data_IF_689861244483
#
_entry.id   IF_689861244483
#
_cell.length_a   1.000
_cell.length_b   1.000
_cell.length_c   1.000
_cell.angle_alpha   90.00
_cell.angle_beta   90.00
_cell.angle_gamma   90.00
#
_symmetry.space_group_name_H-M   'P 1'
#
loop_
_entity.id
_entity.type
_entity.pdbx_description
1 polymer ?
#
# COMPACT_ATOMS: atom_id res chain seq x y z
N UNK A 1 43.26 -14.95 -23.13
CA UNK A 1 43.19 -15.00 -21.74
C UNK A 1 44.13 -13.19 -21.84
N UNK A 2 43.81 -12.43 -20.48
CA UNK A 2 43.38 -13.00 -19.25
C UNK A 2 41.94 -12.47 -19.06
N UNK A 3 41.54 -13.28 -17.73
CA UNK A 3 41.42 -13.17 -16.69
C UNK A 3 40.08 -11.75 -16.26
N UNK A 4 39.45 -11.67 -15.29
CA UNK A 4 38.69 -12.12 -14.29
C UNK A 4 37.65 -10.94 -13.76
N UNK A 5 36.45 -11.46 -13.03
CA UNK A 5 36.05 -10.98 -11.66
C UNK A 5 35.68 -10.30 -11.43
N UNK A 6 34.28 -9.81 -11.14
CA UNK A 6 33.54 -9.19 -10.50
C UNK A 6 32.20 -9.30 -10.42
N UNK A 7 31.92 -10.20 -9.90
CA UNK A 7 30.56 -10.87 -8.90
C UNK A 7 30.22 -10.01 -7.57
N UNK A 8 29.38 -9.30 -8.04
CA UNK A 8 28.29 -8.49 -6.66
C UNK A 8 27.42 -9.03 -6.78
N UNK A 9 27.33 -10.06 -6.02
CA UNK A 9 26.66 -10.44 -5.24
C UNK A 9 25.35 -9.70 -4.84
N UNK A 10 24.29 -9.50 -4.98
CA UNK A 10 22.88 -8.58 -4.21
C UNK A 10 22.19 -9.94 -3.60
N UNK A 11 22.38 -10.26 -2.63
CA UNK A 11 21.62 -10.70 -1.92
C UNK A 11 20.91 -9.61 -0.78
N UNK A 12 20.04 -9.18 -0.83
CA UNK A 12 19.20 -8.71 0.78
C UNK A 12 17.86 -8.68 0.58
N UNK A 13 17.08 -9.56 0.31
CA UNK A 13 15.71 -9.33 0.51
C UNK A 13 15.20 -9.32 1.67
N UNK A 14 15.31 -8.24 2.05
CA UNK A 14 14.46 -7.46 3.38
C UNK A 14 13.54 -7.40 3.14
N UNK A 15 12.52 -7.95 3.72
CA UNK A 15 11.10 -8.18 4.05
C UNK A 15 10.13 -6.85 4.27
N UNK A 16 9.86 -6.21 3.31
CA UNK A 16 9.12 -4.75 3.29
C UNK A 16 8.10 -5.13 4.43
N UNK A 17 7.80 -6.10 4.81
CA UNK A 17 6.02 -6.66 6.07
C UNK A 17 6.72 -6.55 7.14
N UNK A 18 7.59 -5.99 7.79
CA UNK A 18 8.63 -6.42 8.99
C UNK A 18 8.85 -4.72 9.78
N UNK A 19 8.72 -3.82 9.16
CA UNK A 19 8.63 -2.68 9.67
C UNK A 19 7.78 -2.01 10.33
N UNK A 20 6.30 -1.86 9.72
CA UNK A 20 4.87 -1.58 9.75
C UNK A 20 3.96 -2.31 11.27
N UNK A 21 5.05 -3.34 11.47
CA UNK A 21 4.25 -4.04 12.64
C UNK A 21 4.87 -3.45 13.79
N UNK A 22 5.50 -2.61 14.21
CA UNK A 22 6.41 -1.79 14.93
C UNK A 22 6.09 -0.69 15.10
N UNK A 23 5.64 0.05 14.52
CA UNK A 23 5.30 1.74 14.31
C UNK A 23 3.97 1.80 15.33
N UNK A 24 2.94 0.63 15.31
CA UNK A 24 1.44 0.90 16.14
C UNK A 24 1.83 0.41 17.00
N UNK A 25 2.72 0.08 17.76
CA UNK A 25 2.86 0.21 19.36
C UNK A 25 3.36 1.88 19.99
N UNK A 26 4.52 2.54 19.55
CA UNK A 26 4.39 3.76 20.00
C UNK A 26 3.91 4.82 19.51
N UNK A 27 2.48 4.81 18.71
CA UNK A 27 1.63 5.99 18.76
C UNK A 27 0.58 6.04 19.62
N UNK A 28 0.17 5.02 20.09
CA UNK A 28 -1.04 5.09 21.18
C UNK A 28 -0.34 5.89 22.08
N UNK A 29 1.09 6.12 22.82
CA UNK A 29 1.87 6.57 24.08
C UNK A 29 1.73 8.18 24.13
N UNK A 30 1.27 8.88 23.47
CA UNK A 30 1.88 9.94 22.60
C UNK A 30 0.60 10.92 22.63
N UNK A 31 -0.52 10.40 22.96
CA UNK A 31 -1.99 11.66 23.04
C UNK A 31 -2.66 11.80 24.30
N UNK A 32 -1.89 11.30 25.16
CA UNK A 32 -2.35 11.71 26.39
C UNK A 32 -1.46 12.53 27.56
N UNK A 33 -1.65 13.98 27.26
CA UNK A 33 -1.21 15.23 27.59
C UNK A 33 -1.11 15.46 29.12
N UNK A 34 -0.51 15.94 29.74
CA UNK A 34 -0.09 16.51 31.38
C UNK A 34 -1.45 16.95 32.15
N UNK A 35 -1.94 16.50 33.17
CA UNK A 35 -1.94 17.23 34.37
C UNK A 35 -2.48 15.94 35.01
N UNK A 36 -2.07 15.35 36.48
CA UNK A 36 -2.59 15.29 37.70
C UNK A 36 -2.22 14.32 38.69
N UNK A 37 -1.66 14.40 39.42
CA UNK A 37 -1.36 13.70 40.44
C UNK A 37 -0.64 11.87 40.70
N UNK A 38 0.28 12.13 41.51
CA UNK A 38 0.98 11.15 41.86
C UNK A 38 -0.05 9.80 42.45
N UNK A 39 -0.38 8.63 42.51
CA UNK A 39 -0.39 7.68 42.83
C UNK A 39 -0.01 6.69 42.35
N UNK A 40 0.62 5.44 43.07
CA UNK A 40 1.35 4.66 42.95
C UNK A 40 0.26 3.54 42.20
N UNK A 41 0.25 3.38 40.54
CA UNK A 41 -0.01 2.28 39.82
C UNK A 41 0.87 1.59 39.39
N UNK A 42 1.45 0.54 39.63
CA UNK A 42 2.16 -0.51 39.25
C UNK A 42 1.82 -0.27 37.92
N UNK A 43 3.04 0.04 36.65
CA UNK A 43 2.76 0.20 35.36
C UNK A 43 2.98 -1.64 35.11
N UNK A 44 2.05 -1.98 34.76
CA UNK A 44 2.07 -3.62 34.00
C UNK A 44 2.97 -3.02 32.83
N UNK A 45 3.90 -3.84 32.69
CA UNK A 45 4.71 -3.63 31.78
C UNK A 45 4.23 -4.79 30.96
N UNK A 46 3.34 -3.74 29.79
CA UNK A 46 2.71 -4.49 28.11
C UNK A 46 4.38 -5.76 28.02
N UNK A 47 3.64 -6.75 28.20
CA UNK A 47 4.59 -8.00 27.83
C UNK A 47 4.29 -8.11 26.24
N UNK A 48 5.56 -7.79 25.38
CA UNK A 48 5.83 -7.91 24.11
C UNK A 48 5.05 -9.23 23.68
N UNK A 49 4.15 -9.03 22.44
CA UNK A 49 3.56 -10.51 21.93
C UNK A 49 4.82 -11.64 21.68
N UNK A 50 4.55 -13.22 22.44
CA UNK A 50 5.30 -13.73 22.30
C UNK A 50 5.61 -14.10 20.19
N UNK A 51 6.69 -14.29 20.01
CA UNK A 51 7.55 -14.53 19.04
C UNK A 51 5.91 -15.28 18.18
N UNK A 52 5.53 -16.61 18.50
CA UNK A 52 4.54 -17.42 17.72
C UNK A 52 3.41 -16.44 18.01
N UNK A 53 2.81 -16.09 18.74
CA UNK A 53 1.38 -15.13 18.87
C UNK A 53 1.67 -14.23 17.45
N UNK A 54 2.79 -13.36 17.25
CA UNK A 54 2.96 -12.22 16.58
C UNK A 54 2.98 -13.53 15.01
N UNK A 55 3.55 -14.73 14.91
CA UNK A 55 3.50 -14.81 13.81
C UNK A 55 1.91 -15.72 13.41
N UNK A 56 1.32 -15.76 14.37
CA UNK A 56 -0.15 -16.42 14.20
C UNK A 56 -0.76 -14.88 14.29
N UNK A 57 -0.89 -14.05 14.07
CA UNK A 57 -1.94 -12.65 13.66
C UNK A 57 -0.98 -12.29 12.11
N UNK A 58 0.00 -12.36 11.99
CA UNK A 58 0.51 -12.46 10.68
C UNK A 58 -0.04 -13.34 9.53
N UNK A 59 -0.40 -14.80 10.07
CA UNK A 59 -0.93 -15.00 9.44
C UNK A 59 -2.15 -15.32 8.80
N UNK A 60 -3.03 -14.98 10.32
CA UNK A 60 -4.39 -14.94 10.37
C UNK A 60 -4.92 -13.18 9.51
N UNK A 61 -3.66 -12.25 9.53
CA UNK A 61 -3.84 -10.67 9.09
C UNK A 61 -3.69 -11.53 6.76
N UNK A 62 -3.09 -12.52 6.72
CA UNK A 62 -2.70 -12.94 5.46
C UNK A 62 -3.91 -13.44 4.87
N UNK A 63 -4.35 -14.43 5.47
CA UNK A 63 -5.76 -15.47 5.00
C UNK A 63 -7.08 -14.44 4.71
N UNK A 64 -6.92 -13.19 5.73
CA UNK A 64 -8.08 -11.74 5.78
C UNK A 64 -7.49 -11.86 4.35
N UNK A 65 -6.73 -11.09 4.14
CA UNK A 65 -6.47 -10.61 3.08
C UNK A 65 -6.82 -11.19 1.48
N UNK A 66 -6.24 -12.61 1.43
CA UNK A 66 -6.71 -13.56 0.80
C UNK A 66 -8.10 -13.85 0.26
N UNK A 67 -8.97 -14.22 1.49
CA UNK A 67 -10.57 -14.12 1.56
C UNK A 67 -11.33 -12.81 1.07
N UNK A 68 -10.62 -11.95 1.61
CA UNK A 68 -11.33 -10.53 1.69
C UNK A 68 -11.44 -10.06 0.10
N UNK A 69 -10.60 -10.62 -0.52
CA UNK A 69 -9.97 -10.15 -1.98
C UNK A 69 -10.70 -11.16 -3.41
N UNK A 70 -11.37 -12.80 -2.57
CA UNK A 70 -11.51 -13.20 -3.47
C UNK A 70 -13.18 -13.45 -3.40
N UNK A 71 -13.35 -13.42 -2.13
CA UNK A 71 -14.93 -13.49 -1.68
C UNK A 71 -15.79 -12.07 -1.66
N UNK A 72 -14.99 -11.10 -1.33
CA UNK A 72 -15.34 -9.39 -0.95
C UNK A 72 -15.59 -9.25 0.32
N UNK A 73 -15.69 -8.82 1.25
CA UNK A 73 -16.67 -8.35 3.19
C UNK A 73 -17.85 -9.32 3.72
N UNK A 74 -18.82 -9.23 1.67
CA UNK A 74 -19.90 -9.54 2.27
C UNK A 74 -19.78 -11.31 2.41
N UNK A 75 -19.21 -11.79 1.07
CA UNK A 75 -18.53 -13.29 1.20
C UNK A 75 -18.13 -14.08 1.95
N UNK A 76 -17.27 -13.05 2.48
CA UNK A 76 -15.73 -13.89 3.16
C UNK A 76 -16.57 -14.10 4.37
N UNK A 77 -16.10 -15.46 5.54
CA UNK A 77 -16.50 -15.85 6.32
C UNK A 77 -15.27 -15.94 7.75
N UNK A 78 -15.50 -15.61 8.66
CA UNK A 78 -14.51 -16.19 9.52
C UNK A 78 -14.02 -17.42 9.75
N UNK A 79 -15.10 -18.70 8.98
CA UNK A 79 -14.30 -20.58 8.55
C UNK A 79 -13.77 -20.02 7.88
N UNK A 80 -14.47 -19.66 6.52
CA UNK A 80 -13.10 -19.47 5.71
C UNK A 80 -11.58 -18.95 5.82
N UNK A 81 -11.55 -17.55 6.68
CA UNK A 81 -10.31 -16.96 7.07
C UNK A 81 -9.44 -18.38 8.29
N UNK A 82 -10.27 -18.54 9.22
CA UNK A 82 -9.80 -19.63 10.11
C UNK A 82 -8.71 -20.91 9.03
N UNK A 83 -9.60 -21.41 8.38
CA UNK A 83 -8.97 -22.47 7.57
C UNK A 83 -7.96 -22.24 6.54
N UNK A 84 -8.12 -21.14 6.15
CA UNK A 84 -6.50 -20.12 5.20
C UNK A 84 -5.56 -20.25 6.16
N UNK A 85 -5.85 -19.66 7.54
CA UNK A 85 -4.84 -19.40 8.56
C UNK A 85 -4.26 -20.41 9.34
N UNK A 86 -5.07 -22.32 9.04
CA UNK A 86 -4.40 -23.02 9.70
C UNK A 86 -4.99 -23.34 10.94
N UNK A 87 -6.19 -22.49 11.61
CA UNK A 87 -6.36 -22.47 12.37
C UNK A 87 -8.34 -22.98 12.69
N UNK A 88 -8.16 -24.04 13.81
CA UNK A 88 -9.70 -23.44 14.48
C UNK A 88 -10.43 -22.31 14.19
N UNK A 89 -11.96 -22.34 14.39
CA UNK A 89 -12.68 -21.10 14.04
C UNK A 89 -12.50 -20.40 15.73
N UNK A 90 -12.62 -21.43 16.77
CA UNK A 90 -12.41 -21.23 17.95
C UNK A 90 -10.88 -20.60 18.33
N UNK A 91 -9.95 -20.97 17.52
CA UNK A 91 -8.89 -20.02 17.86
C UNK A 91 -8.97 -18.90 17.51
N UNK A 92 -9.30 -18.80 15.57
CA UNK A 92 -9.58 -17.73 15.27
C UNK A 92 -9.96 -16.55 16.45
N UNK A 93 -11.13 -17.06 16.61
CA UNK A 93 -11.70 -15.79 17.08
C UNK A 93 -10.90 -15.41 19.14
N UNK A 94 -10.09 -15.63 18.98
CA UNK A 94 -8.42 -15.59 20.42
C UNK A 94 -8.22 -14.55 19.76
N UNK A 95 -7.97 -14.51 18.43
CA UNK A 95 -7.27 -13.30 17.70
C UNK A 95 -7.78 -12.36 17.00
N UNK A 96 -9.10 -12.27 17.24
CA UNK A 96 -9.59 -11.20 15.99
C UNK A 96 -11.08 -10.75 16.85
N UNK A 97 -11.99 -9.36 16.91
CA UNK A 97 -12.81 -9.37 17.81
C UNK A 97 -13.94 -9.30 16.68
N UNK A 98 -14.16 -9.39 15.67
CA UNK A 98 -14.42 -9.80 14.14
C UNK A 98 -14.43 -9.55 13.25
N UNK A 99 -15.25 -10.48 12.31
CA UNK A 99 -14.71 -10.09 10.67
C UNK A 99 -14.90 -8.57 10.03
N UNK A 100 -15.42 -7.64 10.71
CA UNK A 100 -15.82 -6.56 10.02
C UNK A 100 -14.61 -5.82 10.84
N UNK A 101 -14.31 -6.37 11.79
CA UNK A 101 -13.19 -5.29 12.42
C UNK A 101 -11.89 -5.53 12.09
N UNK A 102 -11.71 -6.90 11.22
CA UNK A 102 -10.46 -7.31 10.57
C UNK A 102 -10.67 -7.16 9.30
N UNK A 103 -11.88 -6.56 8.94
CA UNK A 103 -11.90 -6.23 7.20
C UNK A 103 -11.56 -4.50 7.74
N UNK A 104 -11.53 -3.73 8.63
CA UNK A 104 -10.97 -2.50 8.67
C UNK A 104 -9.68 -2.32 9.00
N UNK A 105 -9.45 -3.58 10.07
CA UNK A 105 -7.41 -3.58 9.75
C UNK A 105 -6.49 -3.27 9.08
N UNK A 106 -7.65 -4.67 7.88
CA UNK A 106 -6.79 -4.71 6.63
C UNK A 106 -7.06 -3.68 5.68
N UNK A 107 -7.80 -2.64 5.47
CA UNK A 107 -8.23 -1.56 4.96
C UNK A 107 -7.06 -0.24 5.45
N UNK A 108 -7.21 -0.25 7.17
CA UNK A 108 -6.45 0.86 7.22
C UNK A 108 -5.19 0.27 7.51
N UNK A 109 -4.58 -1.09 7.13
CA UNK A 109 -3.02 -1.20 6.80
C UNK A 109 -2.57 -0.63 5.05
N UNK A 110 -4.06 -0.92 4.39
CA UNK A 110 -4.15 -0.71 2.53
C UNK A 110 -3.71 0.79 2.72
N UNK A 111 -4.28 1.74 3.60
CA UNK A 111 -4.45 3.24 3.75
C UNK A 111 -3.27 3.55 4.21
N UNK A 112 -2.64 3.22 5.20
CA UNK A 112 -1.14 3.30 5.74
C UNK A 112 0.20 2.78 4.66
N UNK A 113 0.09 1.93 4.46
CA UNK A 113 0.99 1.81 3.57
C UNK A 113 1.15 2.88 2.05
N UNK A 114 -0.14 2.86 1.21
CA UNK A 114 -0.44 3.69 0.49
C UNK A 114 -0.18 5.29 0.57
N UNK A 115 -0.19 5.88 1.83
CA UNK A 115 0.30 6.62 2.60
C UNK A 115 1.80 6.97 2.76
N UNK A 116 2.34 5.65 2.52
CA UNK A 116 3.86 5.81 2.75
C UNK A 116 4.21 5.86 1.12
N UNK A 117 3.75 5.05 0.04
CA UNK A 117 3.80 4.93 -1.07
C UNK A 117 3.52 6.77 -2.13
N UNK A 118 2.57 6.86 -1.93
CA UNK A 118 1.94 8.17 -2.66
C UNK A 118 2.33 9.29 -1.97
N UNK A 119 3.32 9.55 -1.00
CA UNK A 119 3.71 11.10 -0.78
C UNK A 119 5.00 11.29 -2.13
N UNK A 120 4.93 12.45 -2.33
CA UNK A 120 6.04 13.02 -3.45
C UNK A 120 7.33 13.19 -2.80
N UNK A 121 8.42 12.16 -3.23
CA UNK A 121 9.29 12.79 -3.03
C UNK A 121 9.98 14.10 -2.84
N UNK A 122 11.25 14.55 -2.47
CA UNK A 122 11.07 16.12 -2.55
C UNK A 122 11.34 16.68 -3.91
N UNK A 123 10.19 17.42 -3.82
CA UNK A 123 9.68 18.38 -5.07
C UNK A 123 10.99 19.14 -5.55
N UNK A 124 12.05 19.48 -5.36
CA UNK A 124 13.35 20.34 -5.79
C UNK A 124 14.12 19.06 -6.21
N UNK A 125 13.68 18.33 -6.76
CA UNK A 125 14.02 17.06 -7.76
C UNK A 125 13.10 17.77 -9.45
N UNK A 126 12.11 18.26 -9.08
CA UNK A 126 11.45 18.50 -10.57
C UNK A 126 10.30 17.37 -11.13
N UNK A 127 8.90 18.00 -11.62
CA UNK A 127 8.21 17.07 -12.05
C UNK A 127 8.68 15.61 -12.70
N UNK A 128 9.92 16.03 -13.36
CA UNK A 128 10.06 14.17 -14.52
C UNK A 128 10.56 13.26 -13.15
N UNK A 129 11.65 14.09 -12.42
CA UNK A 129 11.94 12.85 -11.27
C UNK A 129 10.56 12.43 -10.53
N UNK A 130 10.07 13.25 -9.75
CA UNK A 130 8.81 12.73 -8.64
C UNK A 130 8.21 12.16 -9.07
N UNK A 131 7.43 12.39 -10.56
CA UNK A 131 6.54 11.70 -11.36
C UNK A 131 6.65 10.57 -11.70
N UNK A 132 7.89 10.28 -12.40
CA UNK A 132 8.37 8.98 -12.56
C UNK A 132 8.52 8.25 -10.96
N UNK A 133 9.36 8.80 -9.95
CA UNK A 133 9.11 7.97 -8.58
C UNK A 133 7.60 7.36 -7.76
N UNK A 134 6.78 8.47 -8.22
CA UNK A 134 5.47 8.44 -7.90
C UNK A 134 5.25 6.90 -8.59
N UNK A 135 4.99 7.55 -9.99
CA UNK A 135 4.52 6.12 -11.14
C UNK A 135 5.24 4.72 -10.64
N UNK A 136 6.35 4.76 -10.59
CA UNK A 136 7.27 3.35 -10.30
C UNK A 136 6.96 2.82 -8.89
N UNK A 137 7.05 3.53 -7.71
CA UNK A 137 5.99 2.85 -6.64
C UNK A 137 4.95 2.30 -6.93
N UNK A 138 4.14 2.93 -7.51
CA UNK A 138 2.47 2.80 -7.52
C UNK A 138 2.73 1.36 -8.22
N UNK A 139 3.32 1.22 -9.36
CA UNK A 139 3.62 -0.21 -9.95
C UNK A 139 4.03 -1.11 -9.56
N UNK A 140 5.42 -1.07 -8.90
CA UNK A 140 5.65 -2.10 -7.59
C UNK A 140 4.78 -2.75 -6.99
N UNK A 141 4.05 -1.67 -6.01
CA UNK A 141 3.19 -1.93 -5.17
C UNK A 141 1.84 -2.62 -5.99
N UNK A 142 1.30 -2.07 -7.30
CA UNK A 142 0.49 -3.11 -7.98
C UNK A 142 0.81 -4.61 -8.44
N UNK A 143 2.07 -4.62 -8.61
CA UNK A 143 2.89 -5.74 -8.91
C UNK A 143 3.16 -6.72 -7.51
N UNK A 144 3.43 -6.19 -6.67
CA UNK A 144 3.45 -7.12 -5.28
C UNK A 144 2.53 -7.19 -4.34
N UNK A 145 1.56 -6.45 -4.47
CA UNK A 145 0.73 -6.73 -3.59
C UNK A 145 -0.87 -6.43 -4.20
N UNK A 146 -1.36 -7.26 -5.52
CA UNK A 146 -2.31 -7.45 -6.04
C UNK A 146 -3.69 -7.48 -5.28
N UNK A 147 -3.07 -8.17 -4.47
CA UNK A 147 -5.22 -8.37 -3.22
C UNK A 147 -5.53 -7.19 -2.63
N UNK A 148 -4.01 -6.76 -2.14
CA UNK A 148 -4.29 -5.42 -1.29
C UNK A 148 -4.94 -4.23 -2.10
N UNK A 149 -3.96 -4.03 -3.54
CA UNK A 149 -4.86 -2.89 -4.37
C UNK A 149 -6.35 -3.15 -5.15
N UNK A 150 -6.66 -4.72 -5.00
CA UNK A 150 -8.28 -5.29 -5.42
C UNK A 150 -9.33 -4.79 -4.01
N UNK A 151 -8.46 -5.31 -3.09
CA UNK A 151 -9.40 -5.02 -1.73
C UNK A 151 -10.08 -3.46 -1.50
N UNK A 152 -9.42 -2.70 -2.02
CA UNK A 152 -8.96 -1.37 -2.08
C UNK A 152 -10.27 -0.79 -3.18
N UNK A 153 -9.74 -1.28 -4.27
CA UNK A 153 -10.85 -0.87 -5.78
C UNK A 153 -12.12 -1.32 -5.14
N UNK A 154 -12.55 -2.94 -5.10
CA UNK A 154 -13.46 -3.16 -4.58
C UNK A 154 -14.38 -2.26 -3.50
N UNK A 155 -13.91 -2.06 -2.78
CA UNK A 155 -14.41 -1.04 -1.36
C UNK A 155 -14.85 0.18 -1.94
N UNK A 156 -14.03 0.54 -2.88
CA UNK A 156 -14.22 2.22 -3.47
C UNK A 156 -15.27 1.95 -4.34
N UNK A 157 -15.76 0.94 -5.30
CA UNK A 157 -16.87 0.62 -6.11
C UNK A 157 -17.96 0.57 -5.34
N UNK A 158 -17.58 0.14 -4.19
CA UNK A 158 -19.15 -0.36 -3.56
C UNK A 158 -19.57 1.18 -2.58
N UNK A 159 -18.79 2.25 -2.93
CA UNK A 159 -18.63 3.64 -2.18
C UNK A 159 -18.40 3.77 -0.62
N UNK A 160 -17.43 3.14 -0.87
CA UNK A 160 -16.36 3.14 0.61
C UNK A 160 -16.72 3.39 1.98
N UNK A 161 -17.91 2.41 2.36
CA UNK A 161 -18.47 2.80 3.57
C UNK A 161 -17.43 2.31 4.37
N UNK A 162 -16.92 1.28 4.50
CA UNK A 162 -15.61 1.10 5.88
C UNK A 162 -14.84 2.76 5.40
N UNK A 163 -13.93 2.82 4.23
CA UNK A 163 -12.70 3.48 4.07
C UNK A 163 -12.81 4.91 4.10
N UNK A 164 -14.49 5.82 4.05
CA UNK A 164 -14.72 6.92 4.06
C UNK A 164 -14.33 7.77 5.29
N UNK A 165 -14.25 6.70 6.33
CA UNK A 165 -13.76 7.57 7.78
C UNK A 165 -12.01 7.53 7.50
N UNK A 166 -11.63 6.58 6.71
CA UNK A 166 -10.15 6.62 6.47
C UNK A 166 -9.35 7.53 5.81
N UNK A 167 -10.14 8.62 5.06
CA UNK A 167 -9.66 9.00 3.26
C UNK A 167 -9.45 10.33 4.23
N UNK A 168 -9.34 11.24 4.93
CA UNK A 168 -8.98 12.62 5.23
C UNK A 168 -7.37 12.76 5.13
N UNK A 169 -6.73 12.32 6.01
CA UNK A 169 -5.06 12.11 5.72
C UNK A 169 -4.79 11.84 4.08
N UNK A 170 -4.97 11.19 3.75
CA UNK A 170 -5.01 11.14 1.97
C UNK A 170 -5.56 12.19 1.52
N UNK A 171 -6.63 12.79 1.64
CA UNK A 171 -7.11 13.84 0.95
C UNK A 171 -6.20 15.22 1.29
N UNK A 172 -5.57 15.38 2.83
CA UNK A 172 -4.92 16.34 2.94
C UNK A 172 -3.28 16.46 1.79
N UNK A 173 -3.06 14.72 1.94
CA UNK A 173 -1.94 14.67 1.04
C UNK A 173 -2.26 14.64 -0.79
N UNK A 174 -3.43 14.51 -0.87
CA UNK A 174 -3.26 14.74 -2.53
C UNK A 174 -3.42 16.39 -2.71
N UNK A 175 -4.03 16.86 -1.72
CA UNK A 175 -4.05 18.64 -1.83
C UNK A 175 -2.97 18.75 -1.70
N UNK A 176 -2.12 18.22 -1.49
CA UNK A 176 -0.62 19.13 -1.14
C UNK A 176 0.24 18.80 -2.62
N UNK A 177 -0.31 17.24 -2.79
CA UNK A 177 0.39 16.70 -4.29
C UNK A 177 -0.35 18.02 -5.46
N UNK A 178 -1.62 18.32 -5.48
CA UNK A 178 -2.18 19.08 -6.51
C UNK A 178 -1.22 20.17 -6.45
N UNK A 179 -1.05 20.85 -4.80
CA UNK A 179 -0.52 22.11 -5.12
C UNK A 179 1.17 22.46 -5.62
N UNK A 180 1.72 20.99 -5.47
CA UNK A 180 2.83 21.26 -6.19
C UNK A 180 3.16 21.43 -7.57
N UNK A 181 1.75 20.05 -7.98
CA UNK A 181 1.96 20.28 -9.47
C UNK A 181 1.19 22.04 -10.07
N UNK A 182 0.45 22.59 -9.66
CA UNK A 182 0.07 23.41 -9.51
C UNK A 182 1.31 24.82 -9.59
N UNK A 183 2.23 24.36 -8.75
CA UNK A 183 3.51 25.10 -8.61
C UNK A 183 4.22 24.80 -10.08
N UNK A 184 4.93 23.70 -10.50
CA UNK A 184 5.58 23.47 -11.60
C UNK A 184 4.75 23.93 -12.86
N UNK A 185 3.54 23.65 -12.60
CA UNK A 185 2.87 24.21 -13.85
C UNK A 185 3.45 25.76 -14.21
N UNK A 186 3.20 26.48 -12.84
CA UNK A 186 2.88 28.24 -12.61
C UNK A 186 4.33 28.54 -13.18
N UNK A 187 5.32 28.06 -12.94
CA UNK A 187 6.84 27.63 -12.62
C UNK A 187 7.24 27.61 -14.75
N UNK A 188 6.29 27.09 -15.24
CA UNK A 188 6.45 26.14 -16.46
C UNK A 188 7.24 25.44 -16.80
N UNK A 189 7.10 24.48 -16.06
CA UNK A 189 8.17 23.41 -15.86
C UNK A 189 6.92 21.75 -16.47
N UNK A 190 6.06 22.33 -17.07
CA UNK A 190 4.76 21.65 -17.26
C UNK A 190 4.06 21.89 -17.97
N UNK A 191 3.02 21.39 -19.22
CA UNK A 191 1.92 22.36 -19.29
C UNK A 191 0.70 22.34 -18.59
N UNK A 192 -0.13 23.17 -18.76
CA UNK A 192 -1.21 23.54 -17.82
C UNK A 192 -2.24 22.24 -18.03
N UNK A 193 -2.21 21.62 -16.81
CA UNK A 193 -3.09 20.76 -16.55
C UNK A 193 -3.98 20.92 -15.31
N UNK A 194 -5.10 19.90 -15.88
CA UNK A 194 -5.72 19.97 -13.92
C UNK A 194 -5.04 18.70 -13.10
N UNK A 195 -4.57 19.42 -12.05
CA UNK A 195 -3.60 18.73 -11.17
C UNK A 195 -4.27 17.33 -10.59
N UNK A 196 -5.44 17.59 -10.19
CA UNK A 196 -6.17 16.80 -9.66
C UNK A 196 -6.70 15.54 -10.51
N UNK A 197 -6.49 15.55 -12.27
CA UNK A 197 -7.14 15.22 -12.87
C UNK A 197 -5.91 14.42 -13.23
N UNK A 198 -4.80 14.89 -13.22
CA UNK A 198 -3.56 14.03 -13.06
C UNK A 198 -3.23 13.33 -12.60
N UNK A 199 -3.67 13.24 -11.21
CA UNK A 199 -3.62 12.26 -10.36
C UNK A 199 -4.06 11.26 -10.33
N UNK A 200 -5.60 11.28 -11.02
CA UNK A 200 -6.66 10.34 -11.64
C UNK A 200 -5.66 9.77 -12.13
N UNK A 201 -5.08 10.07 -13.58
CA UNK A 201 -4.75 9.43 -13.96
C UNK A 201 -3.62 8.58 -13.95
N UNK A 202 -2.84 8.49 -13.09
CA UNK A 202 -1.87 8.22 -12.62
C UNK A 202 -2.38 7.02 -11.99
N UNK A 203 -3.46 7.04 -11.27
CA UNK A 203 -3.85 6.44 -10.05
C UNK A 203 -4.67 5.07 -11.18
N UNK A 204 -5.34 5.66 -12.00
CA UNK A 204 -6.15 4.64 -13.08
C UNK A 204 -5.27 3.70 -13.74
N UNK A 205 -3.79 4.37 -14.57
CA UNK A 205 -3.06 3.87 -15.29
C UNK A 205 -2.14 3.04 -14.74
N UNK A 206 -1.46 3.26 -13.10
CA UNK A 206 -0.66 2.29 -12.31
C UNK A 206 -2.14 0.97 -11.36
N UNK A 207 -2.70 1.33 -11.28
CA UNK A 207 -4.14 0.72 -10.67
C UNK A 207 -4.46 -0.63 -11.93
N UNK A 208 -4.36 -0.50 -12.69
CA UNK A 208 -4.64 -1.26 -13.90
C UNK A 208 -3.60 -2.45 -13.75
N UNK A 209 -3.04 -2.73 -13.90
CA UNK A 209 -2.02 -3.89 -13.70
C UNK A 209 -2.30 -4.82 -12.47
N UNK A 210 -2.51 -4.41 -11.31
CA UNK A 210 -3.33 -4.86 -10.25
C UNK A 210 -4.58 -5.54 -10.49
N UNK A 211 -6.00 -4.81 -10.96
CA UNK A 211 -7.06 -5.35 -10.42
C UNK A 211 -7.32 -6.34 -12.35
N UNK A 212 -6.16 -5.98 -13.60
CA UNK A 212 -6.89 -6.81 -14.51
C UNK A 212 -5.75 -7.37 -15.25
N UNK A 213 -4.57 -7.78 -13.92
CA UNK A 213 -3.64 -8.71 -14.05
C UNK A 213 -3.80 -9.97 -15.13
N UNK A 214 -4.50 -10.64 -15.29
CA UNK A 214 -5.04 -11.71 -16.48
C UNK A 214 -5.41 -11.29 -17.18
N UNK A 215 -6.18 -10.73 -17.86
CA UNK A 215 -6.09 -9.45 -18.84
C UNK A 215 -4.67 -8.94 -19.86
N UNK A 216 -3.76 -8.51 -19.29
CA UNK A 216 -2.21 -8.07 -19.16
C UNK A 216 -1.24 -9.37 -19.59
N UNK A 217 -1.77 -10.37 -18.79
CA UNK A 217 -1.03 -11.33 -19.25
C UNK A 217 -1.73 -12.08 -20.43
N UNK A 218 -2.64 -11.88 -20.95
CA UNK A 218 -3.49 -12.67 -21.85
C UNK A 218 -3.44 -12.04 -23.37
N UNK A 219 -2.99 -10.66 -23.18
CA UNK A 219 -2.69 -9.45 -24.66
C UNK A 219 -1.34 -9.52 -24.92
N UNK A 220 -0.22 -9.77 -23.96
CA UNK A 220 0.78 -9.92 -24.33
C UNK A 220 1.54 -11.54 -24.07
N UNK A 221 0.51 -12.10 -24.17
CA UNK A 221 1.15 -13.58 -23.92
C UNK A 221 1.78 -14.15 -23.20
N UNK A 222 1.57 -13.66 -22.02
CA UNK A 222 2.40 -14.05 -21.29
C UNK A 222 2.16 -15.20 -19.84
N UNK A 223 2.89 -15.66 -19.07
CA UNK A 223 2.49 -16.52 -18.01
C UNK A 223 2.97 -15.85 -16.88
N UNK A 224 3.29 -14.90 -16.54
CA UNK A 224 3.51 -14.26 -15.47
C UNK A 224 4.61 -12.79 -15.96
N UNK A 225 4.06 -11.87 -14.94
CA UNK A 225 5.41 -10.27 -15.56
C UNK A 225 6.47 -10.65 -14.55
N UNK A 226 7.68 -11.28 -15.55
CA UNK A 226 8.79 -10.90 -15.06
C UNK A 226 8.86 -9.35 -14.76
N UNK A 227 10.51 -9.77 -13.80
CA UNK A 227 11.44 -8.40 -13.60
C UNK A 227 11.66 -7.59 -15.03
N UNK A 228 12.01 -7.66 -16.20
CA UNK A 228 12.37 -7.32 -17.05
C UNK A 228 10.49 -6.49 -17.77
N UNK A 229 10.02 -7.17 -17.88
CA UNK A 229 8.34 -6.67 -18.09
C UNK A 229 8.13 -5.67 -17.44
N UNK A 230 8.03 -5.98 -16.12
CA UNK A 230 7.65 -4.85 -15.12
C UNK A 230 8.35 -3.66 -15.13
N UNK A 231 10.02 -3.72 -15.71
CA UNK A 231 10.47 -2.58 -15.50
C UNK A 231 10.41 -1.85 -16.59
N UNK A 232 10.07 -2.53 -18.21
CA UNK A 232 9.67 -2.26 -19.55
C UNK A 232 7.64 -1.44 -19.17
N UNK A 233 6.98 -2.13 -18.79
CA UNK A 233 5.95 -1.31 -18.32
C UNK A 233 6.18 -0.45 -17.48
N UNK A 234 6.56 0.15 -16.43
CA UNK A 234 6.85 0.64 -15.56
C UNK A 234 7.45 2.15 -16.63
N UNK A 235 8.50 1.92 -17.18
CA UNK A 235 9.12 2.88 -17.91
C UNK A 235 7.50 3.33 -19.35
N UNK A 236 7.23 2.65 -19.95
CA UNK A 236 5.65 2.88 -20.62
C UNK A 236 4.96 3.72 -20.06
N UNK A 237 4.48 3.42 -18.77
CA UNK A 237 3.47 4.33 -17.99
C UNK A 237 3.86 5.48 -17.84
N UNK A 238 4.97 5.75 -17.18
CA UNK A 238 5.88 7.00 -17.07
C UNK A 238 5.95 8.18 -18.08
N UNK A 239 6.52 7.10 -19.48
CA UNK A 239 6.98 8.13 -20.33
C UNK A 239 5.41 8.41 -20.56
N UNK A 240 4.50 8.03 -21.16
CA UNK A 240 3.25 8.48 -21.51
C UNK A 240 2.58 9.34 -20.70
N UNK A 241 2.48 9.08 -19.15
CA UNK A 241 1.89 10.63 -18.26
C UNK A 241 3.23 11.58 -18.32
N UNK A 242 3.99 11.39 -18.32
CA UNK A 242 4.84 12.32 -18.54
C UNK A 242 4.87 13.59 -20.13
N UNK A 243 4.42 12.50 -21.44
CA UNK A 243 4.33 13.20 -22.71
C UNK A 243 3.19 14.20 -21.96
N UNK A 244 2.32 13.53 -21.68
CA UNK A 244 0.68 13.75 -21.87
C UNK A 244 0.62 15.27 -20.70
N UNK A 245 1.60 15.16 -19.59
CA UNK A 245 1.79 16.06 -19.02
C UNK A 245 2.48 17.49 -19.17
N UNK A 246 3.04 17.39 -20.38
CA UNK A 246 3.85 18.14 -21.14
C UNK A 246 5.30 18.54 -20.34
N UNK A 247 5.65 17.34 -19.64
CA UNK A 247 7.20 17.61 -18.35
C UNK A 247 8.49 17.73 -18.98
N UNK A 248 9.23 19.02 -18.92
CA UNK A 248 9.98 19.20 -19.60
C UNK A 248 11.82 19.15 -19.34
#
# INVERSE_FOLDING_TARGET
>A
MPKADGLCSISDGESFGYHVFMSMTDTYAATLGESAHTDDIPVQAMRRPSRRRAQTLAAVHQAAIEVFASEGPSGATTQAIADKAGLSKAQLHYYIISKEDLYRQVLQDIVDDWIGVFGFSDESFGPRKVLSDLIRRKMVFSFEQPLRSRIFAVEMMRGAPVLSAMLGTSKRRTDQAAAVIQNWITRGLMDPVDPLALLFHIWATTQFYADHAEQVLYFRELTQIGADERKHLIDEVSAFVLKGAGVK
#
